data_IF_833595171101
#
_entry.id   IF_833595171101
#
_cell.length_a   1.000
_cell.length_b   1.000
_cell.length_c   1.000
_cell.angle_alpha   90.00
_cell.angle_beta   90.00
_cell.angle_gamma   90.00
#
_symmetry.space_group_name_H-M   'P 1'
#
loop_
_entity.id
_entity.type
_entity.pdbx_description
1 polymer ?
#
# COMPACT_ATOMS: atom_id res chain seq x y z
N UNK A 1 -22.46 25.86 10.33
CA UNK A 1 -22.64 25.49 8.67
C UNK A 1 -23.65 24.92 8.16
N UNK A 2 -24.72 25.42 7.75
CA UNK A 2 -25.92 24.57 7.33
C UNK A 2 -25.03 23.75 6.06
N UNK A 3 -25.88 22.22 5.99
CA UNK A 3 -25.51 21.68 4.44
C UNK A 3 -25.77 22.31 3.21
N UNK A 4 -27.28 22.76 3.21
CA UNK A 4 -27.58 23.89 2.21
C UNK A 4 -26.69 24.99 1.30
N UNK A 5 -26.00 25.89 2.51
CA UNK A 5 -24.88 26.54 2.67
C UNK A 5 -23.39 25.85 2.08
N UNK A 6 -23.24 24.97 3.04
CA UNK A 6 -21.90 23.93 2.20
C UNK A 6 -21.73 24.08 0.63
N UNK A 7 -23.28 23.43 0.41
CA UNK A 7 -23.45 23.00 -0.93
C UNK A 7 -23.47 24.25 -1.94
N UNK A 8 -23.75 24.98 -1.63
CA UNK A 8 -24.02 26.50 -2.74
C UNK A 8 -22.38 27.47 -2.75
N UNK A 9 -21.95 26.85 -1.69
CA UNK A 9 -20.21 26.92 -2.04
C UNK A 9 -19.53 26.06 -2.86
N UNK A 10 -19.65 24.84 -2.72
CA UNK A 10 -19.31 24.09 -3.70
C UNK A 10 -19.71 24.33 -5.30
N UNK A 11 -21.63 24.92 -5.28
CA UNK A 11 -21.99 25.44 -6.64
C UNK A 11 -20.80 26.31 -7.18
N UNK A 12 -20.97 27.52 -6.29
CA UNK A 12 -20.02 28.59 -6.61
C UNK A 12 -18.40 28.55 -6.77
N UNK A 13 -18.08 27.51 -6.74
CA UNK A 13 -16.90 26.84 -7.08
C UNK A 13 -16.21 26.55 -8.23
N UNK A 14 -17.38 25.86 -8.76
CA UNK A 14 -17.86 24.87 -9.21
C UNK A 14 -18.20 25.75 -10.92
N UNK A 15 -19.21 26.50 -10.54
CA UNK A 15 -19.59 27.73 -11.78
C UNK A 15 -17.87 28.36 -12.04
N UNK A 16 -17.42 28.68 -11.14
CA UNK A 16 -15.85 29.51 -11.53
C UNK A 16 -14.76 28.71 -12.10
N UNK A 17 -14.92 27.94 -12.10
CA UNK A 17 -14.20 26.19 -12.53
C UNK A 17 -13.10 26.17 -11.78
N UNK A 18 -13.17 26.93 -10.60
CA UNK A 18 -11.78 26.56 -9.16
C UNK A 18 -11.53 25.24 -8.89
N UNK A 19 -10.54 24.46 -8.63
CA UNK A 19 -10.15 23.54 -7.35
C UNK A 19 -10.57 24.03 -6.56
N UNK A 20 -10.62 23.00 -5.59
CA UNK A 20 -10.35 23.89 -3.80
C UNK A 20 -8.97 23.99 -3.16
N UNK A 21 -8.04 23.90 -4.59
CA UNK A 21 -6.38 23.83 -3.87
C UNK A 21 -6.49 25.92 -4.57
N UNK A 22 -6.69 26.10 -5.73
CA UNK A 22 -6.78 27.61 -6.36
C UNK A 22 -8.01 28.64 -5.49
N UNK A 23 -8.90 28.26 -5.10
CA UNK A 23 -9.81 28.74 -4.17
C UNK A 23 -8.89 28.86 -2.88
N UNK A 24 -8.77 28.16 -2.00
CA UNK A 24 -7.49 28.45 -0.79
C UNK A 24 -6.69 29.07 -0.87
N UNK A 25 -6.33 29.24 -1.95
CA UNK A 25 -4.75 29.78 -2.42
C UNK A 25 -5.35 31.38 -2.80
N UNK A 26 -6.06 32.07 -3.12
CA UNK A 26 -7.32 33.11 -3.44
C UNK A 26 -7.57 33.51 -1.69
N UNK A 27 -8.35 32.53 -1.54
CA UNK A 27 -8.65 33.30 -0.05
C UNK A 27 -7.27 33.22 1.10
N UNK A 28 -6.35 32.10 1.20
CA UNK A 28 -5.05 32.73 1.82
C UNK A 28 -5.30 31.58 2.96
N UNK A 29 -6.16 30.37 2.66
CA UNK A 29 -6.25 29.51 3.71
C UNK A 29 -5.70 27.96 3.25
N UNK A 30 -5.61 26.60 4.20
CA UNK A 30 -5.67 25.17 3.64
C UNK A 30 -6.65 25.06 2.80
N UNK A 31 -6.29 24.12 1.86
CA UNK A 31 -7.23 23.14 0.61
C UNK A 31 -8.04 22.34 1.72
N UNK A 32 -7.59 22.02 2.77
CA UNK A 32 -8.66 21.32 3.69
C UNK A 32 -9.53 22.37 4.30
N UNK A 33 -9.58 23.48 4.71
CA UNK A 33 -10.48 24.44 5.49
C UNK A 33 -11.27 24.68 4.64
N UNK A 34 -10.94 24.91 3.39
CA UNK A 34 -12.12 24.91 2.29
C UNK A 34 -12.76 23.30 1.57
N UNK A 35 -11.83 22.17 1.88
CA UNK A 35 -12.75 20.76 1.88
C UNK A 35 -13.90 20.79 3.11
N UNK A 36 -13.69 21.50 4.43
CA UNK A 36 -14.27 21.56 6.00
C UNK A 36 -15.56 22.12 5.63
N UNK A 37 -15.30 23.38 4.88
CA UNK A 37 -16.35 24.09 4.43
C UNK A 37 -17.87 23.37 3.36
N UNK A 38 -17.25 22.79 2.76
CA UNK A 38 -17.88 22.38 1.40
C UNK A 38 -18.39 21.21 1.95
N UNK A 39 -18.15 20.40 3.42
CA UNK A 39 -18.85 19.12 3.55
C UNK A 39 -19.64 19.92 5.29
N UNK A 40 -20.46 21.11 5.44
CA UNK A 40 -20.45 21.67 6.15
C UNK A 40 -19.53 21.35 7.86
N UNK A 41 -18.71 20.44 7.71
CA UNK A 41 -18.28 20.38 9.17
C UNK A 41 -17.54 21.24 10.02
N UNK A 42 -16.94 22.07 8.92
CA UNK A 42 -16.80 23.75 9.88
C UNK A 42 -17.70 24.72 8.63
N UNK A 43 -17.68 25.99 9.54
CA UNK A 43 -17.97 27.59 9.02
C UNK A 43 -16.82 27.93 8.71
N UNK A 44 -16.89 28.86 7.40
CA UNK A 44 -15.87 29.71 6.78
C UNK A 44 -15.90 31.52 8.33
N UNK A 45 -14.93 31.28 8.61
CA UNK A 45 -14.56 32.71 9.18
C UNK A 45 -15.80 34.20 8.88
N UNK A 46 -15.72 35.35 9.24
CA UNK A 46 -16.31 36.52 8.68
C UNK A 46 -15.48 36.83 7.47
N UNK A 47 -14.06 36.72 7.76
CA UNK A 47 -13.25 37.47 6.77
C UNK A 47 -13.17 36.74 5.51
N UNK A 48 -13.10 35.56 5.45
CA UNK A 48 -13.53 34.25 4.79
C UNK A 48 -14.78 34.36 3.91
N UNK A 49 -15.93 34.37 4.53
CA UNK A 49 -16.97 34.92 4.13
C UNK A 49 -17.18 36.16 2.49
N UNK A 50 -16.27 37.38 3.88
CA UNK A 50 -16.15 38.57 2.81
C UNK A 50 -15.55 38.07 1.38
N UNK A 51 -14.22 37.15 1.65
CA UNK A 51 -13.25 36.90 0.93
C UNK A 51 -13.77 36.64 -0.27
N UNK A 52 -14.69 34.98 -0.04
CA UNK A 52 -15.53 34.00 -0.71
C UNK A 52 -16.72 34.70 -1.72
N UNK A 53 -17.59 35.74 -1.29
CA UNK A 53 -18.44 36.58 -1.64
C UNK A 53 -18.03 37.87 -2.63
N UNK A 54 -16.51 38.13 -3.11
CA UNK A 54 -15.98 38.94 -3.61
C UNK A 54 -15.36 38.20 -4.73
N UNK A 55 -14.98 36.93 -4.46
CA UNK A 55 -14.39 35.82 -5.53
C UNK A 55 -15.41 35.43 -6.29
N UNK A 56 -16.86 35.20 -5.73
CA UNK A 56 -17.74 34.63 -6.35
C UNK A 56 -18.96 35.88 -7.20
N UNK A 57 -19.01 36.96 -7.04
CA UNK A 57 -19.91 38.13 -7.47
C UNK A 57 -20.92 38.28 -6.71
N UNK A 58 -21.28 37.44 -5.44
CA UNK A 58 -22.63 37.44 -4.78
C UNK A 58 -22.54 38.19 -3.72
N UNK A 59 -23.81 38.70 -3.25
CA UNK A 59 -23.84 39.29 -1.88
C UNK A 59 -23.84 38.19 -0.37
N UNK A 60 -23.30 38.26 0.73
CA UNK A 60 -23.22 37.38 1.55
C UNK A 60 -24.95 37.19 1.77
N UNK A 61 -25.78 37.77 1.78
CA UNK A 61 -27.06 37.26 2.21
C UNK A 61 -27.28 36.05 1.13
N UNK A 62 -26.76 36.30 -0.09
CA UNK A 62 -27.08 35.08 -1.18
C UNK A 62 -26.15 33.80 -1.39
N UNK A 63 -25.21 34.01 -0.09
CA UNK A 63 -24.10 32.66 0.30
C UNK A 63 -24.75 32.21 1.25
N UNK A 64 -25.39 32.59 1.96
CA UNK A 64 -25.52 31.97 3.28
C UNK A 64 -27.47 31.69 3.51
N UNK A 65 -28.35 32.52 2.44
CA UNK A 65 -29.79 32.58 2.63
C UNK A 65 -30.16 31.29 3.06
N UNK A 66 -30.96 30.65 3.99
CA UNK A 66 -31.67 29.13 4.35
C UNK A 66 -32.30 29.42 3.60
N UNK A 67 -32.97 28.67 2.92
CA UNK A 67 -34.42 28.14 1.73
C UNK A 67 -35.68 27.56 2.61
N UNK A 68 -35.83 28.85 3.53
CA UNK A 68 -37.10 28.90 4.02
C UNK A 68 -38.36 28.75 2.97
N UNK A 69 -38.64 27.54 2.41
CA UNK A 69 -40.17 27.88 1.43
C UNK A 69 -40.64 27.42 2.01
N UNK A 70 -41.78 28.61 2.13
CA UNK A 70 -43.00 29.55 2.05
C UNK A 70 -42.58 30.91 2.17
N UNK A 71 -43.05 31.87 0.95
CA UNK A 71 -43.46 32.89 0.83
C UNK A 71 -43.25 33.66 -0.67
N UNK A 72 -43.72 33.98 -1.20
CA UNK A 72 -44.42 34.16 -2.26
C UNK A 72 -43.67 36.04 -2.23
N UNK A 73 -43.34 36.60 -3.32
CA UNK A 73 -43.34 37.89 -3.74
C UNK A 73 -42.38 38.12 -4.93
N UNK A 74 -42.49 38.07 -6.19
CA UNK A 74 -42.92 38.81 -7.51
C UNK A 74 -41.67 39.97 -7.62
N UNK A 75 -41.79 40.16 -8.71
CA UNK A 75 -40.68 40.88 -9.10
C UNK A 75 -40.71 41.02 -11.19
N UNK A 76 -41.66 40.49 -11.45
CA UNK A 76 -42.50 40.68 -13.02
C UNK A 76 -41.05 41.44 -13.93
N UNK A 77 -41.09 41.03 -14.92
CA UNK A 77 -41.39 41.17 -16.22
C UNK A 77 -41.91 40.04 -17.36
N UNK A 78 -42.78 40.42 -18.11
CA UNK A 78 -43.68 39.93 -19.20
C UNK A 78 -43.03 39.54 -20.51
N UNK A 79 -43.10 38.18 -20.63
CA UNK A 79 -44.00 37.84 -22.32
C UNK A 79 -44.58 36.11 -22.52
N UNK A 80 -45.21 36.16 -22.67
CA UNK A 80 -46.24 35.17 -22.65
C UNK A 80 -46.27 34.38 -24.31
N UNK A 81 -46.20 32.81 -23.97
CA UNK A 81 -47.22 32.18 -25.02
C UNK A 81 -47.42 31.07 -24.62
N UNK A 82 -48.05 30.20 -25.57
CA UNK A 82 -48.92 28.94 -25.11
C UNK A 82 -48.30 27.54 -25.50
N UNK A 83 -48.69 26.66 -25.77
CA UNK A 83 -50.27 25.67 -25.54
C UNK A 83 -49.87 24.55 -24.79
N UNK A 84 -50.66 23.89 -24.60
CA UNK A 84 -51.48 22.54 -25.05
C UNK A 84 -50.69 21.16 -24.14
N UNK A 85 -51.55 20.77 -23.03
CA UNK A 85 -52.41 19.58 -22.71
C UNK A 85 -52.02 18.16 -23.61
N UNK A 86 -51.77 16.70 -22.85
CA UNK A 86 -52.76 16.19 -21.72
C UNK A 86 -52.15 14.74 -21.98
N UNK A 87 -53.29 13.96 -21.17
CA UNK A 87 -53.79 13.20 -20.87
C UNK A 87 -52.60 12.27 -19.44
N UNK A 88 -52.99 11.92 -18.02
CA UNK A 88 -53.63 10.81 -17.89
C UNK A 88 -52.87 9.82 -17.01
N UNK A 89 -53.06 9.09 -15.68
CA UNK A 89 -52.99 8.60 -14.51
C UNK A 89 -52.94 6.93 -15.59
N UNK A 90 -52.58 5.55 -15.67
CA UNK A 90 -52.05 5.12 -14.49
C UNK A 90 -51.50 3.81 -14.10
N UNK A 91 -51.51 2.51 -13.58
CA UNK A 91 -51.94 2.51 -12.23
C UNK A 91 -50.31 2.03 -11.59
N UNK A 92 -50.39 1.51 -10.22
CA UNK A 92 -50.14 0.20 -9.17
C UNK A 92 -49.18 -1.06 -9.82
N UNK A 93 -48.06 -1.03 -9.12
CA UNK A 93 -48.04 -1.63 -7.81
C UNK A 93 -47.03 -3.42 -7.77
N UNK A 94 -46.54 -3.40 -6.78
CA UNK A 94 -45.87 -4.58 -5.98
C UNK A 94 -45.48 -5.87 -6.90
N UNK A 95 -44.20 -6.26 -6.40
CA UNK A 95 -43.80 -7.81 -6.00
C UNK A 95 -43.29 -8.70 -6.39
N UNK A 96 -42.36 -9.45 -7.13
CA UNK A 96 -41.80 -10.41 -6.22
C UNK A 96 -40.12 -10.16 -7.09
N UNK A 97 -39.02 -10.88 -5.88
CA UNK A 97 -37.90 -11.59 -5.85
C UNK A 97 -37.72 -12.60 -6.47
N UNK A 98 -36.09 -12.52 -6.54
CA UNK A 98 -34.73 -13.68 -7.30
C UNK A 98 -34.85 -13.84 -8.13
N UNK A 99 -33.16 -13.56 -8.26
CA UNK A 99 -32.33 -14.60 -9.20
C UNK A 99 -31.95 -14.49 -10.42
N UNK A 100 -30.47 -14.12 -10.34
CA UNK A 100 -29.34 -14.94 -11.50
C UNK A 100 -29.11 -14.30 -13.06
N UNK A 101 -28.02 -13.53 -12.45
CA UNK A 101 -26.58 -13.78 -13.53
C UNK A 101 -26.82 -13.17 -14.68
N UNK A 102 -25.94 -12.56 -15.66
CA UNK A 102 -25.67 -12.13 -17.07
C UNK A 102 -26.64 -11.26 -17.45
N UNK A 103 -25.62 -10.40 -17.36
CA UNK A 103 -25.51 -9.27 -18.56
C UNK A 103 -24.17 -8.94 -19.18
N UNK A 104 -23.75 -9.67 -19.52
CA UNK A 104 -22.48 -9.92 -20.68
C UNK A 104 -22.42 -9.20 -21.68
N UNK A 105 -22.19 -8.20 -21.23
CA UNK A 105 -22.27 -6.53 -22.56
C UNK A 105 -21.57 -6.88 -23.36
N UNK A 106 -21.25 -7.39 -23.99
CA UNK A 106 -20.57 -7.68 -25.38
C UNK A 106 -20.13 -7.22 -26.32
N UNK A 107 -18.64 -6.25 -26.17
CA UNK A 107 -18.35 -5.21 -27.18
C UNK A 107 -17.14 -5.81 -27.54
N UNK A 108 -17.55 -6.42 -29.32
CA UNK A 108 -16.57 -6.56 -30.08
C UNK A 108 -16.64 -5.12 -30.56
N UNK A 109 -15.93 -4.27 -30.02
CA UNK A 109 -15.46 -2.50 -30.53
C UNK A 109 -13.80 -2.91 -30.86
N UNK A 110 -13.56 -2.99 -31.94
CA UNK A 110 -12.48 -2.34 -32.63
C UNK A 110 -12.42 -0.81 -32.57
N UNK A 111 -11.89 -0.41 -31.29
CA UNK A 111 -12.06 1.09 -31.44
C UNK A 111 -10.65 1.67 -31.32
N UNK A 112 -9.96 2.22 -32.93
CA UNK A 112 -8.57 2.78 -33.16
C UNK A 112 -9.39 4.49 -32.67
N UNK A 113 -9.02 4.89 -31.90
CA UNK A 113 -9.47 6.01 -31.36
C UNK A 113 -8.27 7.25 -31.84
N UNK A 114 -8.94 8.05 -32.85
CA UNK A 114 -8.53 9.36 -33.82
C UNK A 114 -7.54 10.26 -32.50
N UNK A 115 -6.53 10.01 -32.25
CA UNK A 115 -5.01 11.05 -31.29
C UNK A 115 -4.52 11.61 -32.83
N UNK A 116 -3.79 12.25 -32.55
CA UNK A 116 -3.13 13.52 -33.81
C UNK A 116 -2.28 12.34 -34.49
N UNK A 117 -2.20 12.53 -35.71
CA UNK A 117 -1.92 11.80 -36.90
C UNK A 117 -0.44 10.95 -37.26
N UNK A 118 -0.92 10.01 -37.34
CA UNK A 118 0.60 8.77 -37.48
C UNK A 118 0.83 7.75 -36.02
N UNK A 119 0.04 8.09 -34.77
CA UNK A 119 0.83 7.35 -33.90
C UNK A 119 -0.81 6.30 -33.31
N UNK A 120 -0.69 4.60 -33.98
CA UNK A 120 -1.54 3.64 -33.23
C UNK A 120 -1.73 3.33 -31.67
N UNK A 121 -2.92 3.25 -30.66
CA UNK A 121 -2.75 3.05 -29.60
C UNK A 121 -3.52 2.03 -29.46
N UNK A 122 -3.05 1.16 -28.91
CA UNK A 122 -3.92 -0.40 -28.11
C UNK A 122 -4.10 -0.09 -26.46
N UNK A 123 -5.40 -0.01 -26.28
CA UNK A 123 -6.37 -0.36 -25.39
C UNK A 123 -5.81 -0.93 -24.10
N UNK A 124 -5.10 -1.20 -23.57
CA UNK A 124 -5.07 -1.92 -22.24
C UNK A 124 -5.30 -1.92 -21.30
N UNK A 125 -5.98 -0.98 -20.52
CA UNK A 125 -6.60 -1.21 -18.96
C UNK A 125 -7.84 0.09 -19.53
N UNK A 126 -8.60 -0.57 -18.70
CA UNK A 126 -9.64 0.53 -18.44
C UNK A 126 -9.92 1.52 -17.11
N UNK A 127 -10.13 2.71 -17.65
CA UNK A 127 -10.28 3.85 -16.27
C UNK A 127 -11.78 4.07 -16.62
N UNK A 128 -12.82 4.45 -15.13
CA UNK A 128 -13.64 5.11 -15.18
C UNK A 128 -13.81 6.16 -14.29
N UNK A 129 -14.66 7.46 -14.49
CA UNK A 129 -14.00 8.92 -13.93
C UNK A 129 -15.85 8.74 -13.11
N UNK A 130 -16.95 8.14 -13.27
CA UNK A 130 -17.63 8.19 -12.83
C UNK A 130 -18.07 7.76 -11.10
N UNK A 131 -18.27 8.79 -10.69
CA UNK A 131 -18.75 8.19 -8.98
C UNK A 131 -17.34 8.04 -8.04
N UNK A 132 -15.82 7.75 -8.61
CA UNK A 132 -14.96 7.33 -8.29
C UNK A 132 -14.03 7.96 -9.37
N UNK A 133 -12.93 6.99 -9.37
CA UNK A 133 -11.38 6.74 -10.17
C UNK A 133 -11.47 5.17 -9.71
N UNK A 134 -11.95 4.47 -10.67
CA UNK A 134 -12.41 3.18 -10.89
C UNK A 134 -11.10 2.31 -12.40
N UNK A 135 -10.25 1.81 -12.05
CA UNK A 135 -9.19 0.90 -12.74
C UNK A 135 -9.17 -0.06 -13.04
N UNK A 136 -10.02 -1.20 -14.17
CA UNK A 136 -9.68 -2.03 -14.29
C UNK A 136 -8.56 -2.85 -14.98
N UNK A 137 -7.70 -3.46 -14.91
CA UNK A 137 -6.51 -3.47 -15.29
C UNK A 137 -6.60 -5.25 -15.89
N UNK A 138 -6.02 -5.65 -16.99
CA UNK A 138 -5.98 -6.30 -17.89
C UNK A 138 -5.51 -7.94 -17.06
N UNK A 139 -5.08 -8.08 -16.25
CA UNK A 139 -4.55 -8.99 -15.40
C UNK A 139 -5.66 -9.73 -14.50
N UNK A 140 -6.44 -8.88 -14.11
CA UNK A 140 -8.26 -8.96 -13.00
C UNK A 140 -7.46 -8.44 -11.79
N UNK A 141 -6.77 -7.33 -11.22
CA UNK A 141 -6.49 -6.48 -10.42
C UNK A 141 -7.62 -5.08 -10.50
N UNK A 142 -7.85 -4.84 -9.31
CA UNK A 142 -8.71 -3.49 -9.52
C UNK A 142 -8.93 -2.72 -8.07
N UNK A 143 -8.78 -1.46 -8.68
CA UNK A 143 -8.86 -0.30 -7.53
C UNK A 143 -9.58 0.51 -8.04
N UNK A 144 -10.89 1.08 -6.76
CA UNK A 144 -11.32 1.86 -6.93
C UNK A 144 -11.25 2.76 -5.76
N UNK A 145 -11.45 4.49 -6.31
CA UNK A 145 -11.17 5.46 -4.83
C UNK A 145 -12.58 6.31 -5.25
N UNK A 146 -13.16 6.22 -4.44
CA UNK A 146 -14.25 6.85 -4.43
C UNK A 146 -14.73 7.65 -2.85
N UNK A 147 -16.05 8.50 -2.61
CA UNK A 147 -16.20 8.84 -1.79
C UNK A 147 -16.37 7.94 -0.39
N UNK A 148 -16.59 6.70 -0.96
CA UNK A 148 -16.72 5.59 -0.06
C UNK A 148 -15.75 4.69 0.80
N UNK A 149 -14.27 5.92 0.01
CA UNK A 149 -13.01 4.85 0.43
C UNK A 149 -11.93 4.79 -0.55
N UNK A 150 -11.31 3.77 -0.47
CA UNK A 150 -9.84 3.68 -1.22
C UNK A 150 -10.40 1.49 -1.25
N UNK A 151 -10.80 1.00 -1.95
CA UNK A 151 -11.00 -0.52 -2.58
C UNK A 151 -9.76 -0.91 -3.69
N UNK A 152 -9.42 -1.77 -2.94
CA UNK A 152 -8.41 -2.70 -4.15
C UNK A 152 -8.14 -3.98 -3.61
N UNK A 153 -8.11 -4.71 -4.74
CA UNK A 153 -8.23 -6.54 -5.61
C UNK A 153 -7.87 -6.60 -5.96
N UNK A 154 -6.90 -7.59 -5.43
CA UNK A 154 -5.70 -8.82 -6.47
C UNK A 154 -6.63 -9.84 -7.06
N UNK A 155 -5.85 -9.95 -8.32
CA UNK A 155 -6.17 -11.38 -9.35
C UNK A 155 -6.40 -12.24 -8.27
N UNK A 156 -5.51 -12.41 -7.33
CA UNK A 156 -5.55 -13.61 -5.99
C UNK A 156 -6.68 -13.34 -5.40
N UNK A 157 -7.16 -13.06 -5.34
CA UNK A 157 -8.28 -12.78 -4.08
C UNK A 157 -8.28 -11.57 -2.86
N UNK A 158 -6.99 -11.09 -2.96
CA UNK A 158 -6.97 -10.33 -1.84
C UNK A 158 -7.62 -8.96 -2.18
N UNK A 159 -8.37 -8.13 -0.62
CA UNK A 159 -9.42 -7.66 -0.95
C UNK A 159 -8.47 -6.40 0.16
N UNK A 160 -8.61 -5.16 -0.14
CA UNK A 160 -7.96 -4.17 0.63
C UNK A 160 -9.09 -2.91 0.57
N UNK A 161 -9.77 -2.89 1.93
CA UNK A 161 -10.80 -1.55 1.73
C UNK A 161 -9.85 -0.38 3.32
N UNK A 162 -10.05 0.74 2.70
CA UNK A 162 -10.16 1.72 3.47
C UNK A 162 -10.84 2.84 3.36
N UNK A 163 -11.72 2.74 4.60
CA UNK A 163 -13.31 3.76 4.46
C UNK A 163 -12.96 4.48 5.72
N UNK A 164 -13.97 5.25 5.93
CA UNK A 164 -14.09 6.09 7.21
C UNK A 164 -14.14 5.67 8.62
N UNK A 165 -14.41 4.35 8.37
CA UNK A 165 -14.55 3.30 9.79
C UNK A 165 -12.96 2.95 10.04
N UNK A 166 -12.23 2.23 9.20
CA UNK A 166 -10.87 1.72 9.55
C UNK A 166 -10.28 1.57 8.26
N UNK A 167 -9.43 0.47 8.29
CA UNK A 167 -8.43 0.13 7.20
C UNK A 167 -8.99 -1.90 7.34
N UNK A 168 -9.33 -2.16 6.68
CA UNK A 168 -9.63 -3.82 6.47
C UNK A 168 -8.44 -4.64 5.21
N UNK A 169 -7.87 -5.42 5.69
CA UNK A 169 -7.50 -6.70 4.76
C UNK A 169 -7.81 -8.18 4.76
N UNK A 170 -8.53 -8.27 3.75
CA UNK A 170 -9.13 -9.83 4.06
C UNK A 170 -8.23 -10.52 2.93
N UNK A 171 -7.80 -11.74 2.95
CA UNK A 171 -7.38 -12.77 2.09
C UNK A 171 -8.11 -13.53 1.14
N UNK A 172 -7.54 -14.09 0.49
CA UNK A 172 -9.04 -14.97 -0.59
C UNK A 172 -9.45 -16.09 0.13
N UNK A 173 -9.20 -16.83 1.23
CA UNK A 173 -9.89 -17.64 2.25
C UNK A 173 -10.90 -17.02 3.02
N UNK A 174 -10.92 -15.77 2.67
CA UNK A 174 -11.86 -14.90 3.55
C UNK A 174 -11.35 -14.75 4.67
N UNK A 175 -10.16 -14.83 5.27
CA UNK A 175 -9.35 -14.45 6.54
C UNK A 175 -9.45 -13.19 6.45
N UNK A 176 -9.94 -12.50 7.64
CA UNK A 176 -9.52 -10.78 7.86
C UNK A 176 -7.86 -10.79 8.75
N UNK A 177 -7.08 -10.37 7.82
CA UNK A 177 -5.41 -10.49 8.67
C UNK A 177 -5.34 -8.54 9.45
N UNK A 178 -5.81 -7.83 9.09
CA UNK A 178 -5.70 -6.72 9.30
C UNK A 178 -7.39 -6.01 9.33
N UNK A 179 -7.58 -5.36 10.99
CA UNK A 179 -8.66 -4.18 10.16
C UNK A 179 -7.98 -3.10 11.83
N UNK A 180 -8.62 -1.88 11.80
CA UNK A 180 -8.41 -0.88 12.80
C UNK A 180 -10.20 -0.47 12.30
N UNK A 181 -9.57 -0.02 14.04
CA UNK A 181 -11.39 0.57 14.49
C UNK A 181 -11.06 2.41 14.20
N UNK A 182 -12.38 2.57 14.50
CA UNK A 182 -12.47 3.84 14.19
C UNK A 182 -11.92 4.87 15.60
N UNK A 183 -11.13 4.26 16.68
CA UNK A 183 -10.29 5.01 17.39
C UNK A 183 -9.12 5.04 16.69
N UNK A 184 -8.88 4.21 15.66
CA UNK A 184 -7.39 4.41 15.31
C UNK A 184 -6.56 3.07 15.82
N UNK A 185 -7.25 2.13 16.73
CA UNK A 185 -6.49 0.75 17.40
C UNK A 185 -6.08 -0.30 16.03
N UNK A 186 -5.54 -0.92 15.72
CA UNK A 186 -5.03 -1.75 14.73
C UNK A 186 -4.87 -3.05 15.60
N UNK A 187 -5.90 -4.00 14.89
CA UNK A 187 -5.85 -5.62 15.33
C UNK A 187 -5.18 -6.06 13.90
N UNK A 188 -5.07 -7.22 14.68
CA UNK A 188 -4.39 -8.78 13.61
C UNK A 188 -4.46 -9.61 14.15
N UNK A 189 -4.91 -10.86 13.02
CA UNK A 189 -5.45 -11.95 13.47
C UNK A 189 -3.92 -12.48 14.14
N UNK A 190 -4.58 -12.89 15.48
CA UNK A 190 -3.55 -14.13 16.76
C UNK A 190 -2.65 -15.14 15.71
N UNK A 191 -3.39 -15.52 14.80
CA UNK A 191 -2.85 -17.09 14.09
C UNK A 191 -2.49 -16.62 12.87
N UNK A 192 -2.18 -15.26 13.12
CA UNK A 192 -0.77 -14.92 12.13
C UNK A 192 0.26 -15.74 13.18
N UNK A 193 0.79 -16.73 12.29
CA UNK A 193 2.67 -16.91 12.15
C UNK A 193 2.66 -15.65 11.46
N UNK A 194 3.65 -15.03 12.61
CA UNK A 194 4.96 -14.40 11.36
C UNK A 194 5.98 -15.08 10.10
N UNK A 195 4.79 -15.15 9.07
CA UNK A 195 5.61 -15.05 7.84
C UNK A 195 6.33 -14.11 7.94
N UNK A 196 7.39 -13.90 8.31
CA UNK A 196 8.56 -13.10 8.40
C UNK A 196 8.61 -13.98 7.00
N UNK A 197 8.94 -13.00 5.51
CA UNK A 197 9.36 -13.81 4.19
C UNK A 197 10.63 -13.50 4.35
N UNK A 198 11.21 -14.60 5.35
CA UNK A 198 12.57 -15.10 5.13
C UNK A 198 12.71 -16.06 3.57
N UNK A 199 12.99 -15.11 2.79
CA UNK A 199 13.84 -14.99 1.62
C UNK A 199 14.42 -16.40 2.14
N UNK A 200 13.93 -17.74 1.78
CA UNK A 200 15.14 -18.49 1.70
C UNK A 200 16.27 -18.65 0.84
N UNK A 201 17.13 -18.24 1.51
CA UNK A 201 18.37 -17.65 0.69
C UNK A 201 18.99 -19.02 0.23
N UNK A 202 18.71 -19.03 -1.14
CA UNK A 202 19.29 -20.03 -2.08
C UNK A 202 20.80 -20.43 -1.68
N UNK A 203 21.45 -20.13 -0.85
CA UNK A 203 22.73 -20.61 -0.59
C UNK A 203 22.38 -21.63 0.60
N UNK A 204 20.79 -21.93 1.25
CA UNK A 204 20.86 -22.88 1.82
C UNK A 204 20.59 -24.35 0.99
N UNK A 205 20.15 -23.93 0.29
CA UNK A 205 20.34 -25.03 -0.62
C UNK A 205 21.15 -25.76 -1.69
N UNK A 206 22.59 -24.96 -1.52
CA UNK A 206 23.93 -25.80 -1.58
C UNK A 206 24.04 -26.53 -1.10
N UNK A 207 24.13 -27.81 -1.74
CA UNK A 207 24.52 -29.04 -1.06
C UNK A 207 26.24 -29.30 -0.41
N UNK A 208 26.41 -28.13 0.31
CA UNK A 208 27.82 -27.79 0.11
C UNK A 208 28.13 -29.61 1.50
N UNK A 209 27.87 -30.01 2.09
CA UNK A 209 28.61 -31.52 2.78
C UNK A 209 28.89 -32.27 1.46
N UNK A 210 28.11 -32.25 0.26
CA UNK A 210 28.48 -33.12 -0.98
C UNK A 210 29.67 -32.40 -1.45
N UNK A 211 29.84 -31.22 -1.49
CA UNK A 211 30.94 -30.64 -2.47
C UNK A 211 32.40 -30.84 -1.51
N UNK A 212 32.12 -30.49 -0.21
CA UNK A 212 33.41 -31.07 0.97
C UNK A 212 33.71 -32.83 0.51
N UNK A 213 32.26 -33.44 0.51
CA UNK A 213 32.88 -35.35 0.61
C UNK A 213 33.67 -35.92 -0.68
N UNK A 214 32.91 -34.55 -1.81
CA UNK A 214 33.62 -35.05 -3.42
C UNK A 214 35.13 -34.68 -3.00
N UNK A 215 35.95 -33.52 -2.30
CA UNK A 215 37.09 -33.07 -2.19
C UNK A 215 37.87 -33.50 -1.31
N UNK A 216 37.32 -34.03 -0.08
CA UNK A 216 37.94 -35.35 0.92
C UNK A 216 37.80 -36.35 0.23
N UNK A 217 37.39 -36.89 -0.53
CA UNK A 217 37.68 -38.28 -1.18
C UNK A 217 38.56 -38.13 -2.07
N UNK A 218 38.83 -36.97 -3.20
CA UNK A 218 39.73 -36.65 -4.24
C UNK A 218 41.37 -36.18 -3.59
N UNK A 219 41.51 -35.27 -2.52
CA UNK A 219 42.58 -35.30 -1.90
C UNK A 219 42.92 -36.59 -0.53
N UNK A 220 42.03 -37.25 -0.35
CA UNK A 220 42.32 -38.62 0.33
C UNK A 220 43.32 -39.48 -0.40
N UNK A 221 42.70 -40.06 -1.74
CA UNK A 221 43.02 -40.86 -2.70
C UNK A 221 44.19 -40.56 -3.56
N UNK A 222 44.65 -38.78 -2.78
CA UNK A 222 46.29 -38.48 -3.13
C UNK A 222 47.07 -38.39 -1.95
N UNK A 223 46.73 -39.37 -1.13
CA UNK A 223 47.32 -39.80 0.51
C UNK A 223 46.75 -38.93 1.13
N UNK A 224 46.20 -38.02 1.36
CA UNK A 224 46.19 -36.78 2.16
C UNK A 224 45.33 -36.76 3.42
N UNK A 225 44.56 -38.21 3.67
CA UNK A 225 43.44 -38.41 4.79
C UNK A 225 43.73 -37.88 5.94
N UNK A 226 44.81 -37.51 6.60
CA UNK A 226 44.94 -37.42 8.05
C UNK A 226 44.83 -35.76 7.70
N UNK A 227 44.81 -34.99 6.66
CA UNK A 227 44.43 -33.03 6.66
C UNK A 227 43.23 -33.23 6.26
N UNK A 228 42.60 -34.23 5.66
CA UNK A 228 41.21 -34.24 4.94
C UNK A 228 40.28 -34.10 6.12
N UNK A 229 40.40 -34.43 7.45
CA UNK A 229 39.09 -34.72 8.00
C UNK A 229 38.72 -33.19 8.74
N UNK A 230 39.82 -32.05 8.72
CA UNK A 230 39.55 -30.52 8.80
C UNK A 230 38.49 -29.69 8.03
N UNK A 231 38.49 -30.89 6.59
CA UNK A 231 37.25 -29.78 5.87
C UNK A 231 35.73 -30.45 6.43
N UNK A 232 35.47 -31.32 7.09
CA UNK A 232 34.44 -31.27 7.73
C UNK A 232 34.02 -30.75 8.94
N UNK A 233 35.14 -29.63 9.38
CA UNK A 233 34.83 -28.82 10.49
C UNK A 233 34.01 -26.86 9.51
N UNK A 234 34.47 -27.55 8.20
CA UNK A 234 34.20 -26.35 7.61
C UNK A 234 32.36 -26.38 6.92
N UNK A 235 32.00 -27.43 7.34
CA UNK A 235 30.38 -27.59 7.03
C UNK A 235 29.65 -26.78 8.08
N UNK A 236 29.68 -27.46 9.47
CA UNK A 236 29.04 -25.94 10.69
C UNK A 236 29.32 -24.22 10.01
N UNK A 237 30.72 -23.98 9.82
CA UNK A 237 31.59 -23.12 9.52
C UNK A 237 30.88 -22.53 8.43
N UNK A 238 30.19 -23.30 7.27
CA UNK A 238 29.43 -22.64 6.02
C UNK A 238 28.46 -22.09 6.26
N UNK A 239 27.63 -23.59 6.99
CA UNK A 239 26.31 -22.55 7.04
C UNK A 239 25.74 -21.88 8.25
N UNK A 240 26.69 -21.13 9.05
CA UNK A 240 26.89 -20.13 10.13
C UNK A 240 27.64 -19.06 9.37
N UNK A 241 28.22 -19.12 8.63
CA UNK A 241 28.98 -18.07 7.82
C UNK A 241 27.36 -17.21 7.01
N UNK A 242 26.83 -18.22 6.09
CA UNK A 242 25.67 -18.19 5.09
C UNK A 242 24.67 -17.22 6.15
N UNK A 243 24.14 -18.10 7.55
CA UNK A 243 23.28 -17.03 8.15
C UNK A 243 23.83 -15.81 8.72
N UNK A 244 25.27 -15.92 9.07
CA UNK A 244 25.32 -14.46 9.61
C UNK A 244 25.23 -13.21 8.95
N UNK A 245 25.90 -13.57 7.03
CA UNK A 245 25.74 -12.74 6.08
C UNK A 245 23.76 -12.09 5.96
N UNK A 246 23.24 -13.48 5.92
CA UNK A 246 21.47 -13.04 5.92
C UNK A 246 20.98 -11.91 6.71
N UNK A 247 21.16 -12.76 7.94
CA UNK A 247 21.02 -12.45 8.98
C UNK A 247 21.40 -10.66 9.45
N UNK A 248 22.59 -10.18 8.58
CA UNK A 248 23.84 -9.14 8.94
C UNK A 248 23.71 -8.86 10.47
N UNK A 249 23.84 -10.18 11.22
CA UNK A 249 24.53 -10.56 12.57
C UNK A 249 25.93 -10.87 12.73
N UNK A 250 27.06 -10.43 12.64
CA UNK A 250 28.08 -10.98 13.01
C UNK A 250 28.58 -11.74 14.12
N UNK A 251 27.97 -11.89 15.24
CA UNK A 251 27.22 -12.50 16.51
C UNK A 251 27.18 -14.16 16.17
N UNK A 252 26.41 -14.33 15.18
CA UNK A 252 25.82 -15.96 14.83
C UNK A 252 27.04 -16.64 14.33
N UNK A 253 28.28 -15.98 13.38
CA UNK A 253 29.31 -17.01 13.20
C UNK A 253 29.84 -17.72 13.96
N UNK A 254 30.15 -18.92 13.61
CA UNK A 254 30.53 -20.15 14.83
C UNK A 254 32.14 -20.10 14.81
N UNK A 255 32.68 -18.62 15.25
CA UNK A 255 34.02 -18.18 15.63
C UNK A 255 35.10 -19.76 16.13
N UNK A 256 34.80 -19.90 17.36
CA UNK A 256 35.05 -21.42 17.70
C UNK A 256 35.54 -22.48 16.60
N UNK A 257 34.29 -22.87 15.78
CA UNK A 257 34.87 -23.51 14.95
C UNK A 257 35.83 -23.38 14.05
N UNK A 258 35.58 -22.08 13.49
CA UNK A 258 37.17 -21.65 12.94
C UNK A 258 38.16 -21.63 13.64
N UNK A 259 38.38 -21.15 14.97
CA UNK A 259 39.60 -21.37 15.94
C UNK A 259 40.34 -22.52 15.77
N UNK A 260 39.57 -23.61 15.83
CA UNK A 260 39.60 -25.12 15.94
C UNK A 260 39.97 -25.41 14.76
N UNK A 261 39.49 -25.18 13.73
CA UNK A 261 39.74 -25.51 12.55
C UNK A 261 41.50 -24.93 12.13
N UNK A 262 41.80 -23.76 12.21
CA UNK A 262 43.20 -23.10 12.09
C UNK A 262 44.01 -24.09 13.21
N UNK A 263 43.55 -24.31 14.49
CA UNK A 263 44.32 -24.70 14.92
C UNK A 263 45.43 -26.22 14.76
N UNK A 264 43.92 -26.73 14.42
CA UNK A 264 44.24 -28.21 13.91
C UNK A 264 45.10 -28.39 12.32
N UNK A 265 44.91 -27.21 11.82
CA UNK A 265 45.38 -27.40 10.14
C UNK A 265 47.00 -26.72 10.96
N UNK A 266 47.05 -25.63 11.72
CA UNK A 266 48.83 -25.14 12.19
C UNK A 266 49.39 -26.54 12.77
N UNK A 267 48.72 -27.05 13.74
CA UNK A 267 49.45 -27.93 14.26
C UNK A 267 49.44 -29.18 13.55
N UNK A 268 48.69 -29.77 12.19
CA UNK A 268 49.07 -31.07 11.73
C UNK A 268 50.01 -30.93 11.19
N UNK A 269 49.88 -29.56 10.54
CA UNK A 269 51.02 -29.14 9.55
C UNK A 269 52.75 -28.77 9.43
N UNK A 270 52.66 -28.10 10.68
CA UNK A 270 53.67 -27.16 11.53
C UNK A 270 54.27 -28.34 12.65
N UNK A 271 53.52 -28.89 13.11
CA UNK A 271 53.96 -29.31 14.52
C UNK A 271 53.83 -28.45 15.71
N UNK A 272 53.12 -26.97 15.58
CA UNK A 272 53.05 -26.06 15.91
C UNK A 272 52.08 -25.74 17.34
N UNK A 273 51.91 -26.93 17.88
CA UNK A 273 51.20 -27.19 18.91
C UNK A 273 50.97 -26.07 19.96
N UNK A 274 52.24 -26.37 20.58
CA UNK A 274 52.43 -25.28 21.78
C UNK A 274 52.21 -23.58 21.72
N UNK A 275 52.62 -23.04 20.31
CA UNK A 275 52.13 -21.29 20.25
C UNK A 275 50.87 -21.09 19.89
N UNK A 276 50.30 -22.52 19.28
CA UNK A 276 49.13 -22.13 18.86
C UNK A 276 47.79 -21.83 19.91
N UNK A 277 47.82 -22.53 21.26
CA UNK A 277 46.95 -22.27 21.84
C UNK A 277 46.58 -20.70 22.23
N UNK A 278 47.21 -20.01 21.88
CA UNK A 278 47.12 -18.37 22.03
C UNK A 278 45.95 -18.14 20.96
N UNK A 279 45.35 -18.67 19.99
CA UNK A 279 44.54 -18.25 19.28
C UNK A 279 43.10 -18.55 20.02
N UNK A 280 43.30 -19.37 20.79
CA UNK A 280 41.36 -19.74 21.33
C UNK A 280 41.92 -18.34 22.55
N UNK A 281 42.36 -17.32 22.87
CA UNK A 281 41.94 -16.15 23.47
C UNK A 281 41.35 -15.32 22.72
N UNK A 282 41.21 -15.45 21.07
CA UNK A 282 40.61 -14.62 20.45
C UNK A 282 39.30 -14.95 20.74
N UNK A 283 38.95 -15.66 20.56
CA UNK A 283 37.52 -16.00 20.81
C UNK A 283 36.77 -15.24 21.89
N UNK A 284 36.88 -14.71 22.68
CA UNK A 284 36.37 -13.57 23.95
C UNK A 284 36.79 -12.39 23.13
N UNK A 285 37.49 -12.22 22.51
CA UNK A 285 37.75 -11.15 22.01
C UNK A 285 36.80 -10.29 20.75
N UNK A 286 36.25 -11.39 20.26
CA UNK A 286 35.76 -11.37 19.08
C UNK A 286 34.40 -11.12 19.47
N UNK A 287 34.08 -12.29 20.28
CA UNK A 287 32.44 -12.28 20.55
C UNK A 287 32.25 -10.32 21.78
N UNK A 288 33.29 -9.87 22.39
CA UNK A 288 33.57 -8.43 22.76
C UNK A 288 33.27 -7.52 21.59
N UNK A 289 34.28 -7.60 20.16
CA UNK A 289 33.72 -6.58 19.59
C UNK A 289 32.42 -7.07 19.00
N UNK A 290 31.87 -7.80 18.89
CA UNK A 290 30.73 -7.73 17.87
C UNK A 290 29.78 -7.34 18.80
N UNK A 291 30.06 -7.73 20.36
CA UNK A 291 28.72 -7.01 21.21
C UNK A 291 28.87 -5.25 21.67
N UNK A 292 30.48 -4.39 21.41
CA UNK A 292 30.69 -3.28 20.69
C UNK A 292 30.35 -2.76 19.37
N UNK A 293 29.98 -3.31 18.37
CA UNK A 293 29.41 -3.12 17.07
C UNK A 293 27.90 -3.05 17.58
N UNK A 294 27.51 -3.92 18.03
CA UNK A 294 25.88 -3.74 18.35
C UNK A 294 25.39 -2.66 18.98
N UNK A 295 26.19 -2.40 20.21
CA UNK A 295 25.72 -1.05 21.27
C UNK A 295 25.99 0.10 20.00
N UNK A 296 26.73 0.18 19.16
CA UNK A 296 27.43 1.29 18.44
C UNK A 296 26.42 1.68 17.35
N UNK A 297 25.17 0.45 17.24
CA UNK A 297 24.66 0.07 15.81
C UNK A 297 22.78 0.86 16.48
N UNK A 298 22.65 0.87 18.30
CA UNK A 298 21.33 1.10 18.63
C UNK A 298 21.02 2.52 18.60
#
# INVERSE_FOLDING_TARGET
MNIETANRLYQFRKSHNLSQEELANKIGVSRQAVSKWERAEASPDTDNLILLSKIYGVTLDDLLKENDVVGTSQGESISEDACDNNNSQSNQQSANTENTTADEYNNNYSNSTSGTAGTNYVKKDKISFKDGIHIDAKNGDKVDIGFNGVHVHDHKGTKVNIDGSGVFVQENDGTQKVYTDSNGNVYYDENMEHHQCEKKSVWHLIPYPIIITILFLAWGFAGGWAISWILFLTIPLYYTLVDAIIKKKPSHFAYPVLVTAVFLWTGLTMGLWHPMWIVFLTIPVYYCICDMIKKLKQ
#
